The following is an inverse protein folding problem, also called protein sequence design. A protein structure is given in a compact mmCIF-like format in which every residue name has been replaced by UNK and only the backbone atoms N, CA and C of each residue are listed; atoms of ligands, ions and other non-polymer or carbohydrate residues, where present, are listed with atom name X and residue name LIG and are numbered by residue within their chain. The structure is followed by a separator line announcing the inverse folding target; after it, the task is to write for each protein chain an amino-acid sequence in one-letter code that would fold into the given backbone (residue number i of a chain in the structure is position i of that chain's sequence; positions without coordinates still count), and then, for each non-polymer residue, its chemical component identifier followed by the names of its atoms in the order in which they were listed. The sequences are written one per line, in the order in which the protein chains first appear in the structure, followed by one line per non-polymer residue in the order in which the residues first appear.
data_IF_031149333704
#
_entry.id   IF_031149333704
#
_cell.length_a   1.000
_cell.length_b   1.000
_cell.length_c   1.000
_cell.angle_alpha   90.00
_cell.angle_beta   90.00
_cell.angle_gamma   90.00
#
_symmetry.space_group_name_H-M   'P 1'
#
loop_
_entity.id
_entity.type
_entity.pdbx_description
1 polymer ?
#
# COMPACT_ATOMS: atom_id res chain seq x y z
N UNK A 1 13.33 -38.51 -23.21
CA UNK A 1 13.93 -37.19 -23.49
C UNK A 1 13.92 -36.77 -22.17
N UNK A 2 13.50 -36.99 -21.03
CA UNK A 2 13.49 -35.71 -19.68
C UNK A 2 14.88 -36.88 -18.95
N UNK A 3 14.95 -37.78 -18.64
CA UNK A 3 16.26 -38.20 -18.37
C UNK A 3 17.37 -38.00 -18.80
N UNK A 4 17.35 -37.82 -19.85
CA UNK A 4 18.88 -37.41 -20.43
C UNK A 4 18.84 -35.50 -20.63
N UNK A 5 17.80 -34.65 -20.45
CA UNK A 5 18.03 -33.47 -20.05
C UNK A 5 18.65 -33.45 -18.90
N UNK A 6 18.14 -34.60 -17.51
CA UNK A 6 18.48 -33.69 -16.23
C UNK A 6 20.22 -34.91 -16.05
N UNK A 7 20.50 -35.22 -16.99
CA UNK A 7 21.94 -35.77 -16.67
C UNK A 7 22.75 -34.47 -17.36
N UNK A 8 21.97 -34.27 -18.63
CA UNK A 8 22.78 -33.09 -19.01
C UNK A 8 23.25 -32.05 -17.80
N UNK A 9 21.89 -31.22 -17.60
CA UNK A 9 21.84 -30.46 -16.43
C UNK A 9 22.55 -30.89 -15.31
N UNK A 10 22.72 -32.09 -14.82
CA UNK A 10 23.64 -32.13 -13.76
C UNK A 10 25.30 -32.50 -13.95
N UNK A 11 26.00 -32.85 -15.24
CA UNK A 11 26.87 -32.74 -16.19
C UNK A 11 27.65 -31.38 -16.25
N UNK A 12 26.03 -30.37 -16.87
CA UNK A 12 26.91 -28.59 -16.47
C UNK A 12 27.33 -28.11 -15.24
N UNK A 13 26.25 -28.61 -14.40
CA UNK A 13 26.43 -28.04 -12.77
C UNK A 13 27.41 -28.13 -12.50
N UNK A 14 28.08 -29.53 -12.55
CA UNK A 14 29.39 -30.07 -11.51
C UNK A 14 30.95 -29.53 -12.61
N UNK A 15 30.54 -29.18 -14.37
CA UNK A 15 31.30 -28.38 -14.44
C UNK A 15 31.84 -26.93 -14.29
N UNK A 16 30.38 -26.11 -14.17
CA UNK A 16 30.56 -24.95 -13.57
C UNK A 16 30.77 -25.02 -12.62
N UNK A 17 30.55 -26.00 -11.87
CA UNK A 17 31.19 -26.30 -9.94
C UNK A 17 32.68 -26.01 -10.09
N UNK A 18 33.50 -27.32 -10.52
CA UNK A 18 34.76 -27.29 -10.94
C UNK A 18 35.29 -26.44 -11.39
N UNK A 19 34.99 -24.80 -12.44
CA UNK A 19 35.33 -24.06 -13.30
C UNK A 19 35.49 -22.83 -11.85
N UNK A 20 34.07 -22.49 -11.30
CA UNK A 20 33.84 -21.36 -10.71
C UNK A 20 33.78 -21.23 -9.21
N UNK A 21 33.93 -22.59 -8.71
CA UNK A 21 33.81 -23.33 -7.03
C UNK A 21 32.66 -23.34 -7.33
N UNK A 22 31.96 -24.10 -6.18
CA UNK A 22 30.51 -24.05 -5.42
C UNK A 22 30.04 -23.08 -4.85
N UNK A 23 30.84 -21.74 -4.12
CA UNK A 23 30.63 -21.04 -3.50
C UNK A 23 30.17 -19.65 -4.70
N UNK A 24 30.62 -19.28 -5.29
CA UNK A 24 30.61 -18.17 -6.66
C UNK A 24 28.98 -19.28 -7.04
N UNK A 25 29.08 -20.57 -7.73
CA UNK A 25 28.11 -21.26 -8.21
C UNK A 25 26.82 -20.96 -7.82
N UNK A 26 27.16 -21.17 -6.12
CA UNK A 26 25.73 -21.47 -5.59
C UNK A 26 25.14 -19.62 -5.20
N UNK A 27 26.17 -19.05 -5.08
CA UNK A 27 25.68 -17.09 -5.28
C UNK A 27 24.95 -17.06 -6.26
N UNK A 28 26.03 -17.18 -7.62
CA UNK A 28 24.70 -17.01 -8.91
C UNK A 28 23.41 -17.61 -9.05
N UNK A 29 23.35 -18.70 -8.42
CA UNK A 29 22.16 -19.34 -8.59
C UNK A 29 21.14 -19.05 -8.18
N UNK A 30 21.62 -17.85 -6.44
CA UNK A 30 20.62 -17.22 -5.98
C UNK A 30 20.20 -15.88 -6.71
N UNK A 31 21.49 -15.59 -6.73
CA UNK A 31 20.97 -14.47 -7.89
C UNK A 31 19.79 -14.39 -8.74
N UNK A 32 20.22 -15.87 -9.35
CA UNK A 32 19.07 -15.89 -10.69
C UNK A 32 17.72 -15.72 -10.21
N UNK A 33 17.34 -16.58 -9.20
CA UNK A 33 16.17 -17.39 -8.44
C UNK A 33 15.59 -15.34 -7.94
N UNK A 34 16.35 -14.74 -7.34
CA UNK A 34 16.18 -12.95 -6.86
C UNK A 34 15.75 -12.85 -8.14
N UNK A 35 16.35 -12.65 -9.37
CA UNK A 35 16.14 -11.67 -10.41
C UNK A 35 14.64 -12.32 -11.05
N UNK A 36 14.71 -13.88 -11.27
CA UNK A 36 13.51 -14.31 -11.94
C UNK A 36 12.10 -13.97 -10.91
N UNK A 37 12.07 -13.95 -9.70
CA UNK A 37 11.15 -13.70 -8.66
C UNK A 37 11.07 -11.91 -8.91
N UNK A 38 12.05 -11.37 -9.04
CA UNK A 38 11.47 -9.56 -9.12
C UNK A 38 11.08 -9.32 -10.31
N UNK A 39 11.66 -9.91 -11.03
CA UNK A 39 11.38 -9.88 -12.53
C UNK A 39 9.38 -9.86 -13.30
N UNK A 40 9.02 -11.51 -12.31
CA UNK A 40 7.74 -11.80 -12.49
C UNK A 40 6.76 -11.14 -11.34
N UNK A 41 7.25 -10.08 -10.26
CA UNK A 41 6.61 -9.45 -9.78
C UNK A 41 6.23 -7.87 -9.95
N UNK A 42 7.49 -7.25 -10.56
CA UNK A 42 7.31 -5.74 -11.46
C UNK A 42 6.77 -6.27 -12.63
N UNK A 43 6.90 -7.63 -13.30
CA UNK A 43 6.06 -7.58 -14.61
C UNK A 43 3.89 -7.88 -14.47
N UNK A 44 4.11 -8.74 -13.17
CA UNK A 44 2.64 -8.73 -12.80
C UNK A 44 1.77 -7.16 -11.60
N UNK A 45 3.24 -6.48 -11.50
CA UNK A 45 2.52 -5.51 -11.24
C UNK A 45 2.11 -4.04 -12.70
N UNK A 46 2.89 -4.12 -13.45
CA UNK A 46 3.11 -3.56 -14.79
C UNK A 46 1.36 -4.42 -15.60
N UNK A 47 1.18 -5.70 -15.43
CA UNK A 47 -0.27 -6.19 -16.22
C UNK A 47 -0.94 -6.10 -15.13
N UNK A 48 -1.44 -6.04 -13.99
CA UNK A 48 -2.62 -5.83 -13.35
C UNK A 48 -2.64 -4.72 -12.78
N UNK A 49 -2.03 -3.29 -12.85
CA UNK A 49 -2.68 -2.18 -12.00
C UNK A 49 -3.05 -1.19 -12.90
N UNK A 50 -2.65 -1.34 -14.55
CA UNK A 50 -3.36 -0.66 -15.44
C UNK A 50 -3.00 0.74 -15.75
N UNK A 51 -2.47 1.62 -14.64
CA UNK A 51 -2.32 2.56 -14.43
C UNK A 51 -0.48 2.76 -14.09
N UNK A 52 0.16 1.92 -13.83
CA UNK A 52 1.12 1.90 -13.21
C UNK A 52 2.24 3.17 -14.22
N UNK A 53 3.24 3.87 -13.76
CA UNK A 53 4.21 4.84 -14.32
C UNK A 53 5.21 4.06 -14.87
N UNK A 54 5.50 3.66 -16.19
CA UNK A 54 6.21 2.67 -16.70
C UNK A 54 7.94 3.44 -16.39
N UNK A 55 8.78 2.14 -16.37
CA UNK A 55 9.63 2.93 -16.23
C UNK A 55 10.55 3.04 -17.74
N UNK A 56 11.71 4.12 -17.75
CA UNK A 56 12.44 4.16 -18.75
C UNK A 56 13.80 2.27 -18.92
N UNK A 57 13.62 2.09 -17.63
CA UNK A 57 14.71 1.29 -17.71
C UNK A 57 14.39 -0.05 -16.58
N UNK A 58 13.27 -1.32 -17.35
CA UNK A 58 13.11 -2.29 -16.58
C UNK A 58 14.15 -3.08 -16.12
N UNK A 59 15.24 -3.89 -16.29
CA UNK A 59 16.31 -4.29 -16.03
C UNK A 59 16.86 -3.65 -14.47
N UNK A 60 16.81 -2.33 -14.81
CA UNK A 60 17.19 -1.11 -13.35
C UNK A 60 16.61 -1.15 -12.16
N UNK A 61 14.79 -1.71 -12.70
CA UNK A 61 13.66 -1.61 -11.52
C UNK A 61 13.96 -3.30 -10.92
N UNK A 62 14.11 -4.18 -12.08
CA UNK A 62 14.29 -5.41 -11.62
C UNK A 62 15.52 -5.50 -10.52
N UNK A 63 16.59 -5.17 -10.68
CA UNK A 63 17.54 -5.05 -9.72
C UNK A 63 17.74 -4.04 -8.75
N UNK A 64 16.68 -3.12 -8.83
CA UNK A 64 16.51 -2.40 -7.62
C UNK A 64 15.15 -3.15 -6.60
N UNK A 65 14.67 -4.33 -6.83
CA UNK A 65 13.77 -5.00 -5.95
C UNK A 65 14.68 -5.73 -5.72
N UNK A 66 15.44 -6.28 -6.07
CA UNK A 66 16.47 -7.06 -5.46
C UNK A 66 17.48 -6.49 -4.27
N UNK A 67 17.78 -5.52 -4.15
CA UNK A 67 18.38 -4.51 -3.54
C UNK A 67 17.40 -4.16 -2.66
N UNK A 68 16.25 -4.14 -2.54
CA UNK A 68 15.23 -3.42 -1.63
C UNK A 68 14.80 -4.79 -0.86
N UNK A 69 14.12 -6.01 -1.48
CA UNK A 69 14.08 -7.50 -0.74
C UNK A 69 15.32 -7.88 0.11
N UNK A 70 15.58 -7.42 1.32
CA UNK A 70 16.76 -8.22 1.92
C UNK A 70 15.79 -9.20 3.12
N UNK A 71 14.65 -9.64 2.70
CA UNK A 71 13.88 -10.57 3.59
C UNK A 71 13.92 -11.92 3.09
N UNK A 72 14.19 -12.63 3.93
CA UNK A 72 14.48 -14.48 3.74
C UNK A 72 12.60 -14.94 3.41
N UNK A 73 11.93 -14.39 3.47
CA UNK A 73 10.82 -14.83 3.44
C UNK A 73 10.42 -14.88 1.95
N UNK A 74 10.88 -14.74 0.94
CA UNK A 74 10.55 -14.77 -0.47
C UNK A 74 10.82 -16.43 -1.07
N UNK A 75 11.80 -16.49 -0.11
CA UNK A 75 12.86 -18.15 -0.61
C UNK A 75 11.63 -19.27 -0.11
N UNK A 76 10.80 -18.76 0.98
CA UNK A 76 10.43 -19.88 1.44
C UNK A 76 8.70 -20.00 0.45
N UNK A 77 8.42 -19.09 0.20
CA UNK A 77 6.96 -18.68 -0.64
C UNK A 77 7.15 -19.40 -2.21
N UNK A 78 8.17 -19.66 -2.53
CA UNK A 78 8.32 -19.99 -4.24
C UNK A 78 7.43 -21.41 -4.50
N UNK A 79 6.55 -21.78 -4.67
CA UNK A 79 6.23 -23.29 -5.02
C UNK A 79 6.73 -23.92 -6.14
N UNK A 80 7.37 -24.65 -6.07
CA UNK A 80 8.37 -25.58 -6.50
C UNK A 80 7.40 -26.28 -7.87
N UNK A 81 6.02 -25.77 -7.78
CA UNK A 81 4.85 -26.70 -8.66
C UNK A 81 5.06 -25.55 -10.09
N UNK A 82 5.24 -24.46 -10.41
CA UNK A 82 4.75 -23.58 -10.73
C UNK A 82 6.01 -23.25 -12.03
N UNK A 83 6.97 -23.79 -12.21
CA UNK A 83 7.96 -24.27 -12.85
C UNK A 83 7.54 -25.41 -13.79
N UNK A 84 6.82 -25.14 -15.14
CA UNK A 84 6.48 -26.40 -15.73
C UNK A 84 7.94 -26.50 -16.87
N UNK A 85 9.12 -26.88 -16.13
CA UNK A 85 10.57 -27.05 -16.87
C UNK A 85 10.83 -28.18 -16.47
N UNK A 86 11.29 -28.98 -17.46
CA UNK A 86 12.02 -29.71 -17.71
C UNK A 86 13.47 -30.31 -16.88
N UNK A 87 13.50 -29.41 -15.92
CA UNK A 87 15.00 -28.70 -15.03
C UNK A 87 14.86 -29.18 -13.17
N UNK A 88 15.68 -29.73 -13.25
CA UNK A 88 16.05 -29.64 -11.63
C UNK A 88 15.91 -28.57 -10.84
N UNK A 89 15.17 -28.38 -9.81
CA UNK A 89 14.75 -27.49 -8.71
C UNK A 89 16.08 -26.62 -8.80
N UNK A 90 16.03 -25.15 -8.38
CA UNK A 90 17.29 -24.53 -8.03
C UNK A 90 17.70 -24.76 -6.90
N UNK A 91 16.52 -25.21 -5.67
CA UNK A 91 17.53 -25.23 -4.39
C UNK A 91 18.34 -26.64 -3.95
N UNK A 92 17.54 -27.54 -4.91
CA UNK A 92 18.82 -29.40 -5.02
C UNK A 92 19.49 -28.60 -5.67
N UNK A 93 20.13 -27.75 -6.55
CA UNK A 93 20.97 -27.49 -7.42
C UNK A 93 22.12 -26.50 -6.43
N UNK A 94 21.64 -25.78 -5.82
CA UNK A 94 22.17 -25.23 -4.41
C UNK A 94 22.86 -25.59 -3.21
N UNK A 95 21.95 -26.73 -3.37
CA UNK A 95 22.55 -27.76 -2.11
C UNK A 95 23.61 -28.57 -2.52
N UNK A 96 23.29 -29.10 -3.53
CA UNK A 96 24.69 -29.90 -4.21
C UNK A 96 25.61 -29.55 -4.33
N UNK A 97 25.56 -27.86 -4.75
CA UNK A 97 26.95 -27.15 -4.96
C UNK A 97 27.58 -27.17 -4.14
N UNK A 98 26.87 -26.65 -2.55
CA UNK A 98 27.51 -26.39 -1.28
C UNK A 98 27.52 -28.05 -0.85
N UNK A 99 27.45 -28.75 -0.99
CA UNK A 99 28.03 -30.32 -0.30
C UNK A 99 28.99 -30.51 -1.25
N UNK A 100 29.67 -29.99 -2.34
CA UNK A 100 30.45 -30.40 -3.01
C UNK A 100 31.56 -29.61 -2.81
N UNK A 101 31.65 -28.85 -1.81
CA UNK A 101 32.71 -27.86 -1.14
C UNK A 101 33.89 -27.57 -1.92
N UNK A 102 33.69 -26.94 -3.35
CA UNK A 102 34.80 -27.72 -4.49
C UNK A 102 35.36 -25.96 -4.86
N UNK A 103 36.83 -25.81 -4.94
CA UNK A 103 37.51 -24.92 -4.72
C UNK A 103 37.77 -24.37 -6.51
N UNK A 104 36.74 -23.45 -7.04
CA UNK A 104 36.91 -23.02 -8.57
C UNK A 104 38.34 -23.05 -9.30
N UNK A 105 38.41 -23.64 -10.23
CA UNK A 105 39.83 -23.70 -11.19
C UNK A 105 40.22 -22.03 -12.04
N UNK A 106 38.87 -21.44 -12.34
CA UNK A 106 38.87 -20.24 -13.04
C UNK A 106 38.95 -18.89 -11.96
N UNK A 107 39.98 -18.04 -11.76
CA UNK A 107 40.33 -16.89 -10.77
C UNK A 107 39.99 -15.88 -11.82
N UNK A 108 38.78 -15.48 -12.61
CA UNK A 108 38.79 -14.21 -13.71
C UNK A 108 38.84 -13.20 -12.69
N UNK A 109 39.98 -12.11 -12.70
CA UNK A 109 39.98 -11.06 -12.14
C UNK A 109 40.06 -9.87 -13.16
N UNK A 110 39.08 -9.93 -14.10
CA UNK A 110 38.79 -9.32 -15.36
C UNK A 110 37.54 -8.51 -14.62
N UNK A 111 37.51 -6.82 -14.22
CA UNK A 111 35.89 -6.48 -13.59
C UNK A 111 35.12 -6.92 -14.96
N UNK A 112 33.90 -7.24 -13.95
CA UNK A 112 32.80 -7.99 -15.05
C UNK A 112 32.16 -6.49 -15.32
N UNK A 113 32.37 -5.05 -14.77
CA UNK A 113 32.11 -4.00 -15.13
C UNK A 113 32.84 -3.82 -16.92
N UNK A 114 33.71 -4.15 -17.09
CA UNK A 114 34.09 -3.76 -18.50
C UNK A 114 33.38 -4.48 -19.63
N UNK A 115 33.24 -6.13 -19.22
CA UNK A 115 32.44 -6.50 -20.26
C UNK A 115 31.13 -6.11 -20.37
N UNK A 116 30.37 -5.54 -19.50
CA UNK A 116 28.68 -5.31 -19.40
C UNK A 116 29.06 -3.45 -19.35
N UNK A 117 30.18 -2.88 -19.59
CA UNK A 117 30.14 -1.26 -19.46
C UNK A 117 29.13 -0.58 -20.48
N UNK A 118 28.43 -1.19 -21.34
CA UNK A 118 27.01 -0.34 -21.53
C UNK A 118 25.89 -1.10 -21.43
N UNK A 119 25.96 -2.18 -20.57
CA UNK A 119 24.66 -2.96 -20.13
C UNK A 119 23.71 -1.90 -19.80
N UNK A 120 23.38 -0.94 -19.16
CA UNK A 120 22.37 0.19 -18.50
C UNK A 120 22.07 0.96 -19.52
N UNK A 121 22.85 1.20 -20.59
CA UNK A 121 22.25 1.79 -21.98
C UNK A 121 21.51 0.86 -22.97
N UNK A 122 21.85 -0.19 -22.94
CA UNK A 122 21.45 -1.49 -23.83
C UNK A 122 19.87 -1.62 -23.10
N UNK A 123 19.84 -1.60 -21.89
CA UNK A 123 18.54 -1.42 -20.95
C UNK A 123 17.41 -0.84 -21.13
N UNK A 124 17.79 0.53 -21.06
CA UNK A 124 17.33 1.58 -21.15
C UNK A 124 16.40 1.57 -23.11
N UNK A 125 17.56 0.97 -24.05
CA UNK A 125 17.37 0.93 -25.44
C UNK A 125 16.35 -0.50 -25.29
N UNK A 126 16.05 -1.28 -24.54
CA UNK A 126 15.53 -2.18 -24.86
C UNK A 126 13.76 -2.41 -24.00
N UNK A 127 14.30 -1.53 -23.10
CA UNK A 127 13.06 -1.36 -22.28
C UNK A 127 11.77 -0.99 -23.27
N UNK A 128 11.77 -0.20 -24.08
CA UNK A 128 10.32 0.58 -24.86
C UNK A 128 10.62 -0.87 -25.48
N UNK A 129 11.03 -1.24 -26.29
CA UNK A 129 10.99 -3.15 -26.83
C UNK A 129 9.63 -3.84 -26.38
N UNK A 130 10.66 -3.91 -25.51
CA UNK A 130 9.55 -4.97 -24.36
C UNK A 130 8.35 -4.45 -23.94
N UNK A 131 8.08 -3.30 -23.87
CA UNK A 131 6.79 -2.53 -23.48
C UNK A 131 6.00 -2.77 -24.52
N UNK A 132 6.07 -2.48 -25.96
CA UNK A 132 5.77 -2.54 -27.03
C UNK A 132 5.27 -4.40 -27.52
N UNK A 133 6.45 -5.32 -27.18
CA UNK A 133 5.57 -6.93 -27.03
C UNK A 133 5.00 -6.90 -26.17
N UNK A 134 4.56 -6.28 -24.90
CA UNK A 134 3.80 -6.37 -24.00
C UNK A 134 1.95 -5.97 -24.41
N UNK A 135 2.02 -5.26 -25.74
CA UNK A 135 0.84 -4.50 -26.02
C UNK A 135 0.81 -3.74 -25.08
N UNK A 136 1.48 -2.63 -24.22
CA UNK A 136 0.84 -1.53 -22.99
C UNK A 136 1.20 -0.24 -24.41
N UNK A 137 0.39 0.33 -24.66
CA UNK A 137 0.38 1.95 -25.67
C UNK A 137 1.27 3.09 -24.70
N UNK A 138 2.10 3.29 -24.40
CA UNK A 138 3.22 4.31 -24.11
C UNK A 138 3.52 5.65 -24.37
N UNK A 139 3.84 6.57 -24.01
CA UNK A 139 4.79 7.81 -25.02
C UNK A 139 6.22 7.78 -24.21
N UNK A 140 7.07 7.41 -24.92
CA UNK A 140 8.90 7.39 -24.48
C UNK A 140 8.81 8.63 -23.52
N UNK A 141 7.98 10.17 -23.56
CA UNK A 141 8.25 11.27 -22.88
C UNK A 141 7.88 11.09 -21.13
N UNK A 142 6.66 9.89 -21.20
CA UNK A 142 5.94 9.28 -19.74
C UNK A 142 7.11 8.04 -19.42
N UNK A 143 7.93 7.68 -19.53
CA UNK A 143 8.81 6.86 -19.36
C UNK A 143 9.11 7.43 -17.59
N UNK A 144 9.61 7.29 -16.53
CA UNK A 144 10.13 7.54 -15.70
C UNK A 144 11.55 6.96 -15.29
N UNK A 145 12.47 8.11 -15.34
CA UNK A 145 13.83 7.18 -14.95
C UNK A 145 14.00 7.04 -13.68
N UNK A 146 14.61 5.42 -13.53
CA UNK A 146 14.61 5.03 -12.44
C UNK A 146 15.53 5.36 -11.32
N UNK A 147 16.36 6.23 -11.59
CA UNK A 147 17.22 6.82 -10.82
C UNK A 147 16.28 8.44 -9.78
N UNK A 148 14.93 9.02 -10.48
CA UNK A 148 13.91 9.33 -9.66
C UNK A 148 13.42 9.38 -8.69
N UNK A 149 13.57 7.83 -8.23
CA UNK A 149 13.00 6.67 -6.98
C UNK A 149 13.82 6.91 -5.96
N UNK A 150 14.86 7.08 -6.00
CA UNK A 150 15.73 6.71 -4.61
C UNK A 150 15.76 7.99 -3.48
N UNK A 151 15.74 9.51 -4.14
CA UNK A 151 15.55 9.98 -3.32
C UNK A 151 14.08 10.52 -2.26
N UNK A 152 13.01 10.36 -3.52
CA UNK A 152 11.56 10.38 -2.70
C UNK A 152 10.97 9.09 -2.11
N UNK A 153 11.04 8.09 -2.95
CA UNK A 153 10.66 6.29 -2.76
C UNK A 153 11.67 6.34 -1.32
N UNK A 154 13.29 6.49 -1.10
CA UNK A 154 13.86 6.76 0.13
C UNK A 154 13.26 7.72 1.64
N UNK A 155 12.69 8.69 1.09
CA UNK A 155 12.21 9.54 2.09
C UNK A 155 10.58 8.94 2.58
N UNK A 156 9.64 8.45 1.51
CA UNK A 156 8.43 7.30 1.82
C UNK A 156 8.87 6.17 2.13
N UNK A 157 9.47 5.64 2.51
CA UNK A 157 9.91 3.93 2.79
C UNK A 157 10.45 4.49 4.08
N UNK A 158 11.39 5.51 4.20
CA UNK A 158 11.68 5.84 5.44
C UNK A 158 10.00 6.38 6.38
N UNK A 159 9.50 7.54 6.04
CA UNK A 159 8.77 7.95 6.49
C UNK A 159 7.36 6.54 7.01
N UNK A 160 7.00 5.65 6.08
CA UNK A 160 6.42 4.55 6.32
C UNK A 160 6.78 3.51 7.44
N UNK A 161 7.99 3.14 7.69
CA UNK A 161 9.12 2.51 8.67
C UNK A 161 8.75 3.22 9.84
N UNK A 162 8.80 4.71 9.78
CA UNK A 162 8.96 5.31 10.82
C UNK A 162 7.45 5.27 11.42
N UNK A 163 5.87 5.48 10.57
CA UNK A 163 5.07 5.02 11.20
C UNK A 163 4.40 3.56 11.42
N UNK A 164 5.07 2.92 10.75
CA UNK A 164 4.56 1.37 10.99
C UNK A 164 5.43 1.31 12.51
N UNK A 165 6.56 1.51 12.49
CA UNK A 165 6.92 1.36 14.10
C UNK A 165 6.24 2.53 15.49
N UNK A 166 5.94 3.37 15.11
CA UNK A 166 5.30 4.55 15.93
C UNK A 166 3.72 3.98 16.19
N UNK A 167 3.06 3.27 15.10
CA UNK A 167 1.91 2.65 15.35
C UNK A 167 2.01 1.70 15.36
N UNK A 168 3.10 0.50 15.60
CA UNK A 168 2.65 -0.96 15.79
C UNK A 168 2.38 -1.73 14.59
N UNK A 169 2.26 -0.99 13.18
CA UNK A 169 1.40 -1.54 12.27
C UNK A 169 -0.01 -1.85 12.01
N UNK A 170 -0.48 -0.74 12.86
CA UNK A 170 -1.77 -0.60 12.97
C UNK A 170 -2.59 0.79 12.15
N UNK A 171 -1.75 1.26 11.41
CA UNK A 171 -1.72 2.27 10.61
C UNK A 171 -2.70 2.11 9.50
N UNK A 172 -3.40 2.79 9.06
CA UNK A 172 -5.00 2.72 8.24
C UNK A 172 -4.70 3.76 7.71
N UNK A 173 -4.26 3.81 5.93
CA UNK A 173 -4.50 5.08 4.78
C UNK A 173 -6.07 5.97 4.95
N UNK A 174 -6.69 4.99 5.15
CA UNK A 174 -8.37 5.18 5.21
C UNK A 174 -8.97 6.16 6.64
N UNK A 175 -7.95 5.62 7.89
CA UNK A 175 -8.90 6.32 9.09
C UNK A 175 -7.70 7.68 9.48
N UNK A 176 -8.19 8.32 9.25
CA UNK A 176 -7.64 9.66 9.89
C UNK A 176 -7.64 10.36 11.49
N UNK A 177 -6.13 10.29 11.87
CA UNK A 177 -6.20 10.49 13.61
C UNK A 177 -6.80 11.79 13.84
N UNK A 178 -8.02 11.68 15.18
CA UNK A 178 -8.63 13.09 15.62
C UNK A 178 -7.25 14.21 16.00
N UNK A 179 -7.40 15.26 15.39
CA UNK A 179 -6.56 16.14 16.17
C UNK A 179 -7.18 17.23 16.44
N UNK A 180 -8.24 17.54 16.90
CA UNK A 180 -9.34 18.12 17.57
C UNK A 180 -9.03 18.49 18.43
N UNK A 181 -8.14 17.62 19.84
CA UNK A 181 -8.08 18.76 21.15
C UNK A 181 -6.65 18.80 21.35
N UNK A 182 -6.16 19.16 19.71
CA UNK A 182 -4.77 20.09 19.41
C UNK A 182 -5.13 21.16 20.18
N UNK A 183 -5.54 22.04 20.09
CA UNK A 183 -5.92 23.62 20.17
C UNK A 183 -6.16 23.44 22.34
N UNK A 184 -6.92 22.62 22.71
CA UNK A 184 -6.90 22.35 24.03
C UNK A 184 -6.07 21.98 24.81
N UNK A 185 -5.52 20.86 24.52
CA UNK A 185 -3.82 20.52 24.94
C UNK A 185 -2.46 21.40 24.92
N UNK A 186 -2.57 22.80 24.19
CA UNK A 186 -2.06 23.01 23.94
C UNK A 186 -1.60 24.08 25.30
N UNK A 187 -2.60 24.29 26.18
CA UNK A 187 -2.84 25.15 27.02
C UNK A 187 -2.55 24.69 28.63
N UNK A 188 -2.13 22.91 28.47
CA UNK A 188 -1.95 22.39 29.59
C UNK A 188 -0.18 22.33 30.16
N UNK A 189 -0.02 21.71 31.24
CA UNK A 189 1.32 21.71 31.52
C UNK A 189 2.33 20.61 30.80
N UNK A 190 3.36 20.51 31.03
CA UNK A 190 4.04 19.50 30.21
C UNK A 190 3.81 18.07 31.03
N UNK A 191 3.49 17.98 32.38
CA UNK A 191 3.61 17.04 32.54
C UNK A 191 2.31 16.23 32.22
N UNK A 192 1.00 17.35 32.87
CA UNK A 192 -0.26 16.83 32.02
C UNK A 192 0.18 16.01 30.47
N UNK A 193 0.81 16.85 29.67
CA UNK A 193 0.53 16.67 28.88
C UNK A 193 1.27 14.98 28.58
N UNK A 194 2.09 14.58 29.31
CA UNK A 194 3.20 13.50 29.67
C UNK A 194 2.42 12.33 30.05
N UNK A 195 1.43 12.81 31.13
CA UNK A 195 0.59 11.66 31.83
C UNK A 195 -0.90 11.47 30.24
N UNK A 196 -1.19 11.77 29.83
CA UNK A 196 -1.89 11.80 28.64
C UNK A 196 -0.82 10.64 27.39
N UNK A 197 0.33 11.10 27.06
CA UNK A 197 0.87 10.23 26.09
C UNK A 197 0.94 8.70 27.13
N UNK A 198 1.26 8.86 28.31
CA UNK A 198 1.18 7.37 28.91
C UNK A 198 0.34 6.38 28.88
N UNK A 199 -0.96 7.32 29.22
CA UNK A 199 -1.95 6.67 29.44
C UNK A 199 -2.95 6.60 28.24
N UNK A 200 -2.64 7.53 27.13
CA UNK A 200 -3.02 6.62 25.18
C UNK A 200 -1.74 6.12 25.06
N UNK A 201 -1.03 5.35 25.82
CA UNK A 201 -0.16 4.32 25.13
C UNK A 201 -0.38 3.51 25.60
N UNK A 202 -0.47 2.76 27.40
CA UNK A 202 -1.45 1.93 27.80
C UNK A 202 -2.85 1.50 27.30
N UNK A 203 -3.81 2.66 27.14
CA UNK A 203 -4.98 1.99 26.49
C UNK A 203 -4.27 1.32 24.36
N UNK A 204 -3.80 2.09 24.37
CA UNK A 204 -2.71 0.89 22.84
C UNK A 204 -1.97 -0.37 22.90
N UNK A 205 -2.07 -0.23 24.26
CA UNK A 205 -0.91 -2.02 24.26
C UNK A 205 -2.13 -2.77 24.90
N UNK A 206 -3.36 -2.29 25.39
CA UNK A 206 -4.65 -2.96 25.95
C UNK A 206 -5.53 -3.15 24.79
N UNK A 207 -5.59 -2.59 23.67
CA UNK A 207 -6.66 -2.24 22.83
C UNK A 207 -5.95 -2.92 21.59
N UNK A 208 -4.29 -3.04 21.49
CA UNK A 208 -3.91 -3.60 19.89
C UNK A 208 -4.34 -4.64 19.56
N UNK A 209 -4.86 -5.91 20.28
CA UNK A 209 -5.00 -7.05 19.71
C UNK A 209 -6.68 -6.96 19.49
N UNK A 210 -7.86 -5.75 19.94
CA UNK A 210 -9.13 -5.94 19.56
C UNK A 210 -9.11 -4.84 18.18
N UNK A 211 -8.11 -3.81 18.31
CA UNK A 211 -7.69 -2.82 17.08
C UNK A 211 -7.37 -3.64 15.45
N UNK A 212 -6.29 -5.04 15.73
CA UNK A 212 -5.87 -5.95 14.67
C UNK A 212 -7.20 -6.58 14.24
N UNK A 213 -7.68 -7.32 15.04
CA UNK A 213 -9.07 -8.09 14.41
C UNK A 213 -9.86 -7.06 13.76
N UNK A 214 -10.10 -5.93 15.05
CA UNK A 214 -11.47 -4.92 14.16
C UNK A 214 -10.93 -4.41 12.42
N UNK A 215 -9.77 -4.00 12.21
CA UNK A 215 -8.86 -3.91 11.34
C UNK A 215 -9.36 -4.93 9.92
N UNK A 216 -9.25 -6.47 10.81
CA UNK A 216 -9.31 -7.25 9.58
C UNK A 216 -11.01 -7.05 8.97
N UNK A 217 -11.60 -7.24 10.13
CA UNK A 217 -13.35 -7.40 9.80
C UNK A 217 -13.66 -5.95 9.21
N UNK A 218 -13.13 -4.56 9.71
CA UNK A 218 -13.72 -3.67 9.10
C UNK A 218 -13.95 -3.88 7.55
N UNK A 219 -12.89 -4.01 6.93
CA UNK A 219 -12.53 -4.20 5.36
C UNK A 219 -13.54 -5.37 5.20
N UNK A 220 -13.38 -6.11 5.63
CA UNK A 220 -14.29 -7.50 5.00
C UNK A 220 -15.99 -7.20 5.41
N UNK A 221 -16.25 -6.08 6.52
CA UNK A 221 -17.71 -6.17 6.68
C UNK A 221 -18.26 -4.63 5.94
N UNK A 222 -17.00 -3.79 5.28
CA UNK A 222 -17.02 -3.10 4.63
C UNK A 222 -17.72 -3.88 3.07
N UNK A 223 -17.06 -4.47 2.60
CA UNK A 223 -17.27 -4.91 1.42
C UNK A 223 -18.77 -5.68 1.64
N UNK A 224 -18.95 -6.55 2.60
CA UNK A 224 -20.63 -6.65 2.71
C UNK A 224 -21.70 -6.02 2.70
N UNK A 225 -21.69 -5.07 2.93
CA UNK A 225 -22.24 -3.76 3.40
C UNK A 225 -22.46 -3.63 1.68
N UNK A 226 -21.49 -3.16 0.81
CA UNK A 226 -21.79 -2.76 -0.50
C UNK A 226 -22.75 -4.19 -1.04
N UNK A 227 -22.52 -5.30 -1.17
CA UNK A 227 -22.94 -6.44 -1.86
C UNK A 227 -25.00 -6.44 -0.71
N UNK A 228 -25.14 -6.08 0.17
CA UNK A 228 -26.51 -6.00 0.83
C UNK A 228 -27.28 -4.89 -0.02
N UNK A 229 -26.14 -3.42 0.04
CA UNK A 229 -27.01 -2.60 -0.05
C UNK A 229 -27.39 -2.72 -1.72
N UNK A 230 -26.42 -3.11 -2.81
CA UNK A 230 -26.94 -3.26 -3.99
C UNK A 230 -28.39 -4.19 -3.76
N UNK A 231 -28.19 -5.79 -2.89
CA UNK A 231 -29.01 -6.28 -2.81
C UNK A 231 -30.61 -5.57 -2.59
N UNK A 232 -30.93 -4.91 -1.68
CA UNK A 232 -31.43 -3.46 -1.06
C UNK A 232 -32.21 -3.09 -2.52
N UNK A 233 -31.23 -2.57 -3.42
CA UNK A 233 -31.80 -1.47 -4.64
C UNK A 233 -32.66 -2.46 -5.46
N UNK A 234 -32.29 -3.89 -5.70
CA UNK A 234 -32.72 -4.56 -6.13
C UNK A 234 -34.52 -4.89 -5.56
N UNK A 235 -34.57 -5.34 -4.51
CA UNK A 235 -35.53 -5.61 -3.56
C UNK A 235 -36.68 -4.39 -3.56
N UNK A 236 -35.85 -3.35 -3.64
CA UNK A 236 -37.36 -2.12 -3.70
C UNK A 236 -37.64 -1.67 -5.32
N UNK A 237 -37.22 -2.90 -6.28
CA UNK A 237 -37.47 -2.31 -7.57
C UNK A 237 -38.30 -4.14 -8.28
N UNK A 238 -37.92 -5.02 -7.48
CA UNK A 238 -38.22 -6.11 -8.15
C UNK A 238 -39.37 -6.73 -6.52
N UNK A 239 -40.40 -6.59 -6.64
CA UNK A 239 -41.32 -7.25 -5.38
C UNK A 239 -41.09 -8.57 -5.90
N UNK A 240 -40.40 -9.22 -4.35
CA UNK A 240 -39.92 -10.55 -4.23
C UNK A 240 -40.25 -10.84 -2.93
N UNK A 241 -41.05 -12.27 -2.68
CA UNK A 241 -41.43 -12.57 -1.69
C UNK A 241 -41.24 -12.20 -0.29
N UNK A 242 -42.03 -11.64 0.35
CA UNK A 242 -41.67 -11.51 2.02
C UNK A 242 -41.14 -11.83 2.81
N UNK A 243 -40.46 -13.44 2.91
CA UNK A 243 -40.09 -14.13 3.73
C UNK A 243 -38.35 -13.65 3.07
N UNK A 244 -37.80 -13.62 2.17
CA UNK A 244 -36.82 -13.66 1.55
C UNK A 244 -36.18 -12.32 2.04
N UNK A 245 -37.40 -11.54 1.82
CA UNK A 245 -36.88 -9.91 1.95
C UNK A 245 -36.65 -9.65 3.54
N UNK A 246 -37.58 -10.43 4.54
CA UNK A 246 -37.06 -10.27 5.88
C UNK A 246 -35.80 -10.59 6.45
N UNK A 247 -35.33 -11.81 5.50
CA UNK A 247 -34.08 -12.94 6.13
C UNK A 247 -33.46 -11.76 5.47
N UNK A 248 -33.12 -11.23 4.85
CA UNK A 248 -32.08 -10.43 3.95
C UNK A 248 -31.83 -8.98 4.83
N UNK A 249 -33.75 -8.42 5.49
CA UNK A 249 -33.49 -7.22 6.39
C UNK A 249 -32.84 -7.47 7.78
N UNK A 250 -33.41 -8.80 8.39
CA UNK A 250 -32.41 -9.28 9.59
C UNK A 250 -31.08 -9.65 9.47
N UNK A 251 -30.40 -9.82 8.11
CA UNK A 251 -28.67 -10.41 8.09
C UNK A 251 -27.96 -8.65 7.89
N UNK A 252 -29.13 -7.65 7.28
CA UNK A 252 -28.33 -6.10 7.51
C UNK A 252 -28.71 -5.86 8.11
N UNK A 253 -29.40 -5.82 9.40
CA UNK A 253 -29.42 -5.33 11.07
C UNK A 253 -27.58 -6.21 11.60
N UNK A 254 -27.92 -7.08 11.55
CA UNK A 254 -27.01 -8.14 12.16
C UNK A 254 -25.80 -7.71 11.74
N UNK A 255 -25.30 -7.24 10.48
CA UNK A 255 -23.95 -6.43 9.77
C UNK A 255 -23.83 -5.53 10.26
N UNK A 256 -25.38 -4.27 10.50
CA UNK A 256 -24.88 -3.23 10.74
C UNK A 256 -24.26 -2.80 11.90
N UNK A 257 -25.24 -3.58 13.03
CA UNK A 257 -24.36 -3.68 14.65
C UNK A 257 -22.95 -3.79 14.80
N UNK A 258 -22.87 -4.89 14.01
CA UNK A 258 -21.02 -5.58 13.52
C UNK A 258 -20.50 -3.88 13.78
N UNK A 259 -20.95 -3.26 12.12
CA UNK A 259 -20.26 -2.40 11.54
C UNK A 259 -20.22 -1.18 12.11
N UNK A 260 -21.28 -0.74 13.25
CA UNK A 260 -21.71 0.32 14.66
C UNK A 260 -20.22 0.15 15.68
N UNK A 261 -20.06 -1.19 16.15
CA UNK A 261 -19.18 -1.71 17.30
C UNK A 261 -18.00 -1.53 16.60
N UNK A 262 -17.53 -2.00 14.72
CA UNK A 262 -15.69 -1.85 14.60
C UNK A 262 -15.94 -0.29 14.75
N UNK A 263 -17.16 0.60 14.02
CA UNK A 263 -16.76 2.23 14.10
C UNK A 263 -16.56 2.96 15.50
N UNK A 264 -17.24 2.44 16.13
CA UNK A 264 -16.95 2.95 17.75
C UNK A 264 -15.52 2.37 18.07
N UNK A 265 -15.00 1.39 18.02
CA UNK A 265 -13.16 0.86 18.40
C UNK A 265 -12.21 1.69 17.33
N UNK A 266 -13.01 1.97 16.13
CA UNK A 266 -12.32 3.03 15.46
C UNK A 266 -11.59 4.43 15.93
N UNK A 267 -13.32 4.59 15.87
CA UNK A 267 -13.40 5.85 17.13
C UNK A 267 -12.63 6.17 18.22
N UNK A 268 -12.16 5.62 18.80
CA UNK A 268 -11.05 5.12 20.09
C UNK A 268 -10.23 5.43 19.57
N UNK A 269 -9.67 4.36 18.29
CA UNK A 269 -7.84 4.20 17.75
C UNK A 269 -7.63 5.55 17.44
N UNK A 270 -8.96 6.51 16.53
CA UNK A 270 -8.68 8.20 16.14
C UNK A 270 -8.44 8.89 17.12
N UNK A 271 -9.21 8.85 18.08
CA UNK A 271 -8.91 9.94 19.19
C UNK A 271 -7.81 9.27 19.61
N UNK A 272 -7.35 8.46 20.50
CA UNK A 272 -6.40 7.77 21.11
C UNK A 272 -5.26 8.59 20.45
N UNK A 273 -5.16 8.08 18.99
CA UNK A 273 -4.01 8.27 18.22
C UNK A 273 -3.40 9.79 17.87
N UNK A 274 -4.34 10.45 17.93
CA UNK A 274 -4.61 11.70 18.04
C UNK A 274 -4.66 12.73 18.75
N UNK A 275 -4.78 12.05 20.51
CA UNK A 275 -4.12 12.34 21.53
C UNK A 275 -2.92 12.53 21.64
N UNK A 276 -1.89 11.40 21.63
CA UNK A 276 -0.87 11.19 21.76
C UNK A 276 -0.04 11.72 20.88
N UNK A 277 -0.90 12.10 19.65
CA UNK A 277 0.44 12.69 18.46
C UNK A 277 0.45 14.07 18.81
N UNK A 278 -0.76 14.54 19.43
CA UNK A 278 -0.71 16.06 19.61
C UNK A 278 0.17 16.35 21.19
N UNK A 279 0.00 15.97 21.79
CA UNK A 279 0.73 15.89 22.81
C UNK A 279 2.24 15.98 22.47
N UNK A 280 2.75 14.77 21.77
CA UNK A 280 4.14 14.93 22.05
C UNK A 280 4.52 15.56 20.67
N UNK A 281 3.87 15.96 19.69
CA UNK A 281 4.18 17.42 19.08
C UNK A 281 4.46 18.68 19.75
N UNK A 282 3.24 18.93 20.94
CA UNK A 282 3.36 20.19 21.37
C UNK A 282 4.91 19.73 22.60
N UNK A 283 5.14 19.32 22.70
CA UNK A 283 6.78 18.96 23.69
C UNK A 283 7.94 18.84 22.78
N UNK A 284 7.94 19.15 21.60
CA UNK A 284 8.79 19.23 21.01
C UNK A 284 10.00 20.40 21.55
N UNK A 285 10.99 20.11 21.79
CA UNK A 285 11.74 21.33 21.84
C UNK A 285 12.30 22.51 21.18
N UNK A 286 12.65 21.77 19.90
CA UNK A 286 12.91 22.93 18.52
C UNK A 286 11.29 23.26 18.11
N UNK A 287 11.79 24.65 18.15
CA UNK A 287 10.56 25.43 18.13
C UNK A 287 10.06 25.53 16.13
N UNK A 288 11.28 25.50 15.33
CA UNK A 288 11.20 25.02 13.91
C UNK A 288 10.22 23.63 13.78
N UNK A 289 10.38 22.34 14.80
CA UNK A 289 9.93 21.19 14.36
C UNK A 289 8.77 21.50 15.23
N UNK A 290 8.66 21.98 16.07
CA UNK A 290 7.28 22.12 16.57
C UNK A 290 6.17 22.76 15.54
N UNK A 291 6.41 24.02 15.05
CA UNK A 291 5.60 24.41 14.16
C UNK A 291 5.36 24.33 12.94
N UNK A 292 5.87 23.29 12.41
CA UNK A 292 6.11 22.24 11.83
C UNK A 292 4.85 21.37 11.78
N UNK A 293 4.94 20.62 13.02
CA UNK A 293 4.05 19.92 13.88
C UNK A 293 2.50 20.19 14.10
N UNK A 294 2.44 21.32 14.39
CA UNK A 294 1.60 22.23 14.41
C UNK A 294 0.72 22.31 13.21
N UNK A 295 1.43 22.69 11.65
CA UNK A 295 1.02 22.90 11.24
C UNK A 295 0.24 21.53 10.15
N UNK A 296 1.16 20.34 10.56
CA UNK A 296 0.42 18.94 10.17
C UNK A 296 -0.27 18.48 10.64
N UNK A 297 -0.55 19.04 11.81
CA UNK A 297 -1.91 18.66 12.69
C UNK A 297 -3.22 19.48 12.23
N UNK A 298 -3.22 20.43 11.65
CA UNK A 298 -3.70 21.40 10.73
C UNK A 298 -4.45 20.94 9.71
N UNK A 299 -3.36 20.02 9.09
CA UNK A 299 -3.75 19.80 7.81
C UNK A 299 -4.45 18.02 7.90
N UNK A 300 -4.07 17.38 8.93
CA UNK A 300 -4.63 16.37 9.42
C UNK A 300 -5.97 16.49 9.72
N UNK A 301 -6.15 17.42 10.54
CA UNK A 301 -7.66 17.81 11.06
C UNK A 301 -8.71 18.29 10.17
N UNK A 302 -8.35 19.23 8.40
CA UNK A 302 -8.87 19.02 7.72
C UNK A 302 -8.90 17.75 6.58
N UNK A 303 -8.15 17.18 6.46
CA UNK A 303 -8.40 15.76 6.05
C UNK A 303 -9.43 14.53 7.13
N UNK A 304 -9.32 14.75 8.46
CA UNK A 304 -9.96 14.56 9.32
C UNK A 304 -11.77 14.91 9.14
N UNK A 305 -12.02 15.98 8.61
CA UNK A 305 -13.59 16.50 8.23
C UNK A 305 -13.92 16.27 7.38
N UNK A 306 -13.28 15.88 6.34
CA UNK A 306 -14.11 14.95 5.09
C UNK A 306 -14.05 13.44 5.30
N UNK A 307 -13.27 13.04 6.32
CA UNK A 307 -13.57 11.50 6.14
C UNK A 307 -14.71 10.81 6.49
N UNK A 308 -15.76 11.46 6.75
CA UNK A 308 -17.35 10.81 6.69
C UNK A 308 -17.93 11.06 5.36
N UNK A 309 -17.66 11.97 4.68
CA UNK A 309 -17.75 12.57 3.35
C UNK A 309 -17.30 11.73 2.39
N UNK A 310 -15.99 11.01 2.60
CA UNK A 310 -15.49 10.11 1.81
C UNK A 310 -15.46 9.09 1.85
N UNK A 311 -15.57 8.85 3.20
CA UNK A 311 -16.22 7.06 3.55
C UNK A 311 -17.97 6.88 2.89
N UNK A 312 -18.92 7.94 3.24
CA UNK A 312 -19.97 7.78 2.45
C UNK A 312 -20.23 7.90 0.88
N UNK A 313 -19.37 8.53 0.15
CA UNK A 313 -19.27 8.44 -1.39
C UNK A 313 -18.49 7.40 -1.77
N UNK A 314 -17.87 6.66 -1.04
CA UNK A 314 -17.21 5.20 -1.22
C UNK A 314 -18.13 4.50 -1.27
N UNK A 315 -19.32 4.24 -0.33
CA UNK A 315 -19.98 3.11 -0.84
C UNK A 315 -21.25 3.62 -1.85
N UNK A 316 -21.16 5.02 -2.25
CA UNK A 316 -22.36 5.36 -3.26
C UNK A 316 -21.19 5.00 -4.88
N UNK A 317 -19.65 4.90 -4.59
CA UNK A 317 -18.85 4.63 -5.39
C UNK A 317 -19.44 3.12 -5.78
N UNK A 318 -18.64 2.23 -5.04
CA UNK A 318 -18.86 0.98 -5.05
C UNK A 318 -20.75 0.16 -5.62
N UNK A 319 -21.27 0.83 -4.91
CA UNK A 319 -22.64 0.77 -5.85
C UNK A 319 -23.24 1.20 -7.22
N UNK A 320 -22.71 1.95 -7.67
CA UNK A 320 -22.41 2.43 -9.06
C UNK A 320 -21.70 1.34 -9.58
N UNK A 321 -20.40 0.79 -9.24
CA UNK A 321 -19.45 -0.09 -10.16
C UNK A 321 -20.57 -1.29 -9.72
N UNK A 322 -21.13 -1.31 -9.03
CA UNK A 322 -22.39 -3.05 -8.87
C UNK A 322 -23.31 -2.62 -10.23
N UNK A 323 -24.35 -2.06 -10.18
CA UNK A 323 -25.23 -1.53 -10.86
C UNK A 323 -24.68 -1.13 -12.38
N UNK A 324 -23.51 -0.78 -12.89
CA UNK A 324 -22.63 0.01 -14.06
C UNK A 324 -22.86 -1.85 -14.58
N UNK A 325 -21.89 -2.58 -13.86
CA UNK A 325 -21.16 -4.38 -14.47
C UNK A 325 -22.92 -5.00 -14.90
N UNK A 326 -23.59 -5.02 -13.68
CA UNK A 326 -25.08 -5.55 -14.29
C UNK A 326 -25.79 -4.74 -15.30
N UNK A 327 -26.26 -3.81 -15.29
CA UNK A 327 -26.28 -3.14 -16.12
C UNK A 327 -25.53 -3.86 -17.62
N UNK A 328 -24.42 -3.65 -17.90
CA UNK A 328 -23.95 -3.76 -19.12
C UNK A 328 -23.58 -5.59 -19.32
N UNK A 329 -23.72 -6.29 -17.91
CA UNK A 329 -23.22 -7.26 -18.29
C UNK A 329 -25.08 -8.25 -18.62
N UNK A 330 -25.92 -7.79 -17.47
CA UNK A 330 -27.33 -8.78 -17.36
C UNK A 330 -27.76 -8.08 -18.29
N UNK A 331 -28.03 -6.58 -18.63
CA UNK A 331 -28.77 -6.13 -19.43
C UNK A 331 -30.61 -5.51 -18.50
N UNK A 332 -30.16 -5.36 -17.99
CA UNK A 332 -31.19 -4.81 -16.18
C UNK A 332 -31.56 -3.43 -16.59
N UNK A 333 -31.79 -3.15 -17.49
CA UNK A 333 -32.53 -1.63 -17.96
C UNK A 333 -33.23 -0.93 -16.96
N UNK A 334 -33.98 -1.34 -16.10
CA UNK A 334 -34.57 -0.83 -15.12
C UNK A 334 -33.69 -0.13 -13.95
N UNK A 335 -32.10 -0.60 -13.64
CA UNK A 335 -31.59 0.02 -12.61
C UNK A 335 -30.92 1.62 -13.63
N UNK A 336 -31.12 1.64 -14.65
CA UNK A 336 -30.52 2.97 -15.38
C UNK A 336 -30.96 4.52 -14.60
N UNK A 337 -31.86 4.34 -13.78
CA UNK A 337 -32.09 5.37 -13.27
C UNK A 337 -31.96 5.66 -12.02
N UNK A 338 -31.69 4.55 -11.17
CA UNK A 338 -31.25 4.35 -9.85
C UNK A 338 -29.74 4.63 -10.23
N UNK A 339 -28.64 4.12 -11.01
CA UNK A 339 -27.61 4.11 -11.20
C UNK A 339 -26.78 5.87 -11.80
N UNK A 340 -28.37 6.64 -12.41
CA UNK A 340 -27.93 8.18 -12.98
C UNK A 340 -27.75 9.17 -11.08
N UNK A 341 -29.13 8.97 -10.82
CA UNK A 341 -29.44 9.65 -9.53
C UNK A 341 -27.69 9.19 -8.51
N UNK A 342 -27.28 8.00 -8.74
CA UNK A 342 -25.93 7.89 -7.63
C UNK A 342 -24.69 8.29 -8.12
N UNK A 343 -24.73 8.40 -9.68
CA UNK A 343 -23.75 9.18 -10.45
C UNK A 343 -23.71 10.66 -10.14
N UNK A 344 -24.60 11.18 -10.04
CA UNK A 344 -24.91 12.58 -9.58
C UNK A 344 -24.80 12.71 -8.31
N UNK A 345 -25.11 12.24 -7.17
CA UNK A 345 -24.30 11.95 -6.14
C UNK A 345 -23.09 12.01 -5.64
N UNK A 346 -22.07 11.29 -6.35
CA UNK A 346 -21.10 10.79 -6.59
C UNK A 346 -20.10 12.22 -7.36
N UNK A 347 -21.05 12.49 -8.08
CA UNK A 347 -20.13 13.77 -8.65
C UNK A 347 -20.26 15.23 -7.79
N UNK A 348 -21.02 14.74 -7.01
CA UNK A 348 -21.32 16.45 -6.06
C UNK A 348 -20.44 16.22 -4.82
N UNK A 349 -20.00 15.01 -4.23
CA UNK A 349 -19.07 14.38 -3.48
C UNK A 349 -17.97 14.87 -3.77
N UNK A 350 -17.71 14.26 -4.75
CA UNK A 350 -16.15 14.57 -5.40
C UNK A 350 -15.81 15.77 -6.23
N UNK A 351 -16.41 16.93 -6.12
CA UNK A 351 -16.65 18.39 -5.96
C UNK A 351 -16.21 18.86 -4.56
N UNK A 352 -17.05 18.48 -3.36
CA UNK A 352 -16.48 18.50 -1.84
C UNK A 352 -14.98 18.27 -1.57
N UNK A 353 -14.94 16.88 -1.88
CA UNK A 353 -13.60 16.20 -1.85
C UNK A 353 -12.73 17.18 -2.22
N UNK A 354 -12.56 17.67 -3.96
CA UNK A 354 -11.65 18.11 -4.50
C UNK A 354 -11.01 19.61 -3.83
N UNK A 355 -12.45 20.44 -3.82
CA UNK A 355 -12.51 21.88 -3.18
C UNK A 355 -11.72 21.44 -1.76
N UNK A 356 -11.74 20.70 -0.95
CA UNK A 356 -11.28 20.56 0.59
C UNK A 356 -9.61 19.98 0.12
N UNK A 357 -9.04 19.11 -0.73
CA UNK A 357 -7.76 18.56 -1.34
C UNK A 357 -7.32 19.66 -1.30
N UNK A 358 -7.72 20.53 -2.17
CA UNK A 358 -6.99 21.77 -2.98
C UNK A 358 -6.14 22.55 -1.95
N UNK A 359 -6.81 23.02 -1.01
CA UNK A 359 -6.59 23.77 0.47
C UNK A 359 -5.45 23.44 0.87
N UNK A 360 -5.18 21.92 0.91
CA UNK A 360 -3.46 21.51 1.12
C UNK A 360 -2.68 21.66 0.50
N UNK A 361 -1.06 22.21 0.49
CA UNK A 361 -0.09 23.06 0.73
C UNK A 361 0.28 21.30 -0.55
N UNK A 362 1.06 21.61 -1.89
CA UNK A 362 1.97 20.90 -2.40
C UNK A 362 2.76 20.44 -2.18
N UNK A 363 3.60 21.08 -1.12
CA UNK A 363 4.86 20.48 -0.75
C UNK A 363 4.86 18.98 0.45
N UNK A 364 3.81 18.93 0.43
CA UNK A 364 3.25 17.50 1.32
C UNK A 364 3.90 16.56 0.00
N UNK A 365 4.08 16.72 -1.06
CA UNK A 365 3.88 15.93 -2.48
C UNK A 365 5.21 16.03 -3.23
N UNK A 366 5.88 17.49 -2.33
CA UNK A 366 6.89 17.60 -3.42
C UNK A 366 7.03 18.77 -4.66
N UNK A 367 5.53 18.63 -4.81
CA UNK A 367 4.94 19.68 -5.56
C UNK A 367 4.51 21.63 -4.84
N UNK A 368 4.80 22.31 -6.38
CA UNK A 368 4.49 23.65 -5.94
C UNK A 368 2.93 23.90 -5.46
N UNK A 369 2.23 23.38 -6.57
CA UNK A 369 1.10 23.58 -5.91
C UNK A 369 0.24 21.99 -6.18
N UNK A 370 -0.79 21.94 -5.33
CA UNK A 370 -1.42 20.64 -5.02
C UNK A 370 -2.56 20.72 -6.29
N UNK A 371 -3.13 21.79 -6.64
CA UNK A 371 -4.19 22.22 -7.59
C UNK A 371 -3.74 21.61 -8.85
N UNK A 372 -2.43 22.04 -9.12
CA UNK A 372 -1.90 21.88 -10.35
C UNK A 372 -2.13 20.40 -10.65
N UNK A 373 -0.80 18.96 -9.71
CA UNK A 373 -1.05 18.26 -9.35
C UNK A 373 -2.55 17.44 -9.97
N UNK A 374 -3.60 18.04 -9.18
CA UNK A 374 -4.80 17.75 -8.63
C UNK A 374 -5.48 17.79 -10.71
N UNK A 375 -5.61 18.67 -11.10
CA UNK A 375 -5.97 18.95 -12.24
C UNK A 375 -5.37 18.41 -13.32
N UNK A 376 -4.27 18.29 -13.11
CA UNK A 376 -3.82 17.25 -14.31
C UNK A 376 -3.96 15.80 -14.25
N UNK A 377 -3.91 15.30 -12.88
CA UNK A 377 -4.57 13.99 -12.74
C UNK A 377 -6.24 13.86 -12.78
N UNK A 378 -6.94 14.59 -12.74
CA UNK A 378 -8.09 14.55 -12.71
C UNK A 378 -8.30 14.88 -14.35
N UNK A 379 -8.04 15.61 -15.70
CA UNK A 379 -7.72 15.32 -16.62
C UNK A 379 -7.43 14.20 -17.13
N UNK A 380 -6.11 13.70 -16.57
CA UNK A 380 -6.05 12.03 -16.99
C UNK A 380 -7.10 11.24 -16.77
N UNK A 381 -8.04 11.24 -15.33
CA UNK A 381 -8.86 10.48 -14.93
C UNK A 381 -9.85 10.69 -15.85
N UNK A 382 -10.27 11.86 -16.12
CA UNK A 382 -11.54 12.30 -16.92
C UNK A 382 -11.53 11.21 -18.63
N UNK A 383 -9.61 11.54 -19.10
CA UNK A 383 -9.33 11.27 -20.34
C UNK A 383 -9.40 9.86 -20.61
N UNK A 384 -9.13 9.16 -19.67
CA UNK A 384 -9.29 7.55 -19.72
C UNK A 384 -10.82 6.74 -20.50
N UNK A 385 -12.35 8.00 -20.31
CA UNK A 385 -13.19 7.49 -21.32
C UNK A 385 -13.76 7.84 -21.53
N UNK A 386 -14.90 7.94 -22.23
CA UNK A 386 -15.56 8.71 -23.13
C UNK A 386 -16.85 8.28 -22.42
N UNK A 387 -17.36 7.33 -21.33
CA UNK A 387 -18.64 7.12 -20.96
C UNK A 387 -18.83 8.14 -19.22
N UNK A 388 -19.47 8.99 -19.37
CA UNK A 388 -19.81 9.55 -18.18
C UNK A 388 -19.74 9.05 -16.51
N UNK A 389 -20.17 7.50 -17.00
CA UNK A 389 -20.33 7.28 -15.47
C UNK A 389 -18.55 6.44 -14.97
N UNK A 390 -18.29 6.27 -15.92
CA UNK A 390 -16.54 5.30 -15.68
C UNK A 390 -16.07 6.72 -15.75
N UNK A 391 -16.24 8.00 -15.87
CA UNK A 391 -15.32 9.08 -15.46
C UNK A 391 -15.53 9.82 -14.27
N UNK A 392 -16.77 9.56 -13.22
CA UNK A 392 -16.95 10.14 -12.42
C UNK A 392 -16.39 8.85 -11.42
N UNK A 393 -16.77 7.70 -11.74
CA UNK A 393 -15.25 6.56 -10.89
C UNK A 393 -14.14 6.45 -11.01
N UNK A 394 -13.54 7.06 -12.10
CA UNK A 394 -12.50 7.18 -12.16
C UNK A 394 -11.55 8.46 -11.39
N UNK A 395 -12.64 9.53 -11.18
CA UNK A 395 -12.15 11.17 -10.95
C UNK A 395 -12.25 10.60 -9.00
N UNK A 396 -13.44 9.72 -8.94
CA UNK A 396 -13.46 9.54 -7.12
C UNK A 396 -12.13 8.37 -6.69
N UNK A 397 -11.97 7.19 -7.84
CA UNK A 397 -10.48 6.75 -7.40
C UNK A 397 -9.47 7.55 -7.33
N UNK A 398 -9.37 8.21 -7.93
CA UNK A 398 -7.83 9.22 -8.46
C UNK A 398 -8.01 10.21 -6.93
N UNK A 399 -9.36 10.69 -6.40
CA UNK A 399 -9.43 11.66 -4.99
C UNK A 399 -9.12 10.80 -4.47
N UNK A 400 -9.54 9.46 -4.05
CA UNK A 400 -9.61 8.53 -2.73
C UNK A 400 -8.14 8.13 -2.70
N UNK A 401 -7.17 7.67 -3.57
CA UNK A 401 -5.89 7.54 -3.63
C UNK A 401 -5.14 8.81 -2.85
N UNK A 402 -5.49 10.10 -3.82
CA UNK A 402 -4.90 11.12 -3.17
C UNK A 402 -4.68 11.28 -1.73
N UNK A 403 -6.14 11.58 -1.31
CA UNK A 403 -6.65 10.95 -0.05
C UNK A 403 -5.55 10.95 0.92
N UNK A 404 -6.01 9.27 0.61
CA UNK A 404 -5.08 7.77 1.30
C UNK A 404 -3.38 8.37 1.47
N UNK A 405 -2.83 8.97 0.15
CA UNK A 405 -1.69 9.33 0.71
C UNK A 405 -1.00 10.33 0.75
N UNK A 406 -2.16 11.71 1.11
CA UNK A 406 -2.17 12.65 1.83
C UNK A 406 -1.79 12.19 3.66
N UNK A 407 -2.69 11.46 3.79
CA UNK A 407 -3.34 11.14 5.27
C UNK A 407 -1.57 9.80 5.57
N UNK A 408 -0.85 9.29 4.94
CA UNK A 408 0.06 8.73 4.81
C UNK A 408 1.35 9.48 5.34
N UNK A 409 1.43 10.49 4.19
CA UNK A 409 2.99 11.53 4.32
C UNK A 409 2.58 12.57 5.35
N UNK A 410 1.30 13.01 6.09
CA UNK A 410 1.31 13.72 7.22
C UNK A 410 1.59 12.99 8.30
N UNK A 411 0.79 11.65 7.91
CA UNK A 411 1.02 11.02 9.97
C UNK A 411 2.48 10.63 9.42
N UNK A 412 3.14 9.75 8.40
CA UNK A 412 4.42 9.68 8.51
C UNK A 412 5.32 10.78 9.27
N UNK A 413 4.97 11.95 9.03
CA UNK A 413 5.57 12.75 9.34
C UNK A 413 5.90 13.46 10.67
N UNK A 414 4.29 13.45 10.70
CA UNK A 414 3.85 13.18 12.33
C UNK A 414 4.70 12.60 13.13
N UNK A 415 4.73 10.86 12.98
CA UNK A 415 5.14 10.01 13.91
C UNK A 415 6.71 9.81 13.90
N UNK A 416 7.51 10.92 13.19
CA UNK A 416 8.86 10.85 12.81
C UNK A 416 9.30 11.82 13.81
N UNK A 417 8.28 12.83 14.02
CA UNK A 417 8.50 14.18 15.05
C UNK A 417 8.28 13.77 16.37
N UNK A 418 6.86 13.20 16.60
CA UNK A 418 6.27 12.58 17.59
C UNK A 418 7.26 11.60 18.44
N UNK A 419 7.99 10.44 17.68
CA UNK A 419 8.83 9.64 18.05
C UNK A 419 9.97 9.98 18.70
N UNK A 420 10.03 11.12 17.57
CA UNK A 420 11.66 11.76 18.70
C UNK A 420 11.29 12.47 19.46
N UNK A 421 10.12 13.15 19.77
CA UNK A 421 9.60 14.13 21.28
C UNK A 421 9.69 13.18 22.37
N UNK A 422 9.02 11.84 22.19
CA UNK A 422 9.15 10.85 23.17
C UNK A 422 10.39 10.26 23.56
N UNK A 423 11.29 9.57 22.73
CA UNK A 423 12.41 9.24 22.48
C UNK A 423 13.63 9.96 23.44
N UNK A 424 13.09 11.85 23.41
CA UNK A 424 14.01 12.45 24.05
C UNK A 424 13.73 12.39 25.88
N UNK A 425 12.55 12.10 25.64
CA UNK A 425 11.70 11.86 27.28
C UNK A 425 11.71 10.53 27.82
N UNK A 426 12.30 9.35 27.38
CA UNK A 426 12.56 8.33 27.64
C UNK A 426 11.05 7.38 27.86
N UNK A 427 9.76 7.71 26.97
CA UNK A 427 9.07 7.32 26.55
C UNK A 427 8.95 5.52 25.97
N UNK A 428 9.05 4.75 26.33
CA UNK A 428 8.97 3.25 25.40
C UNK A 428 8.17 3.64 24.35
N UNK A 429 8.35 2.91 22.79
CA UNK A 429 7.32 2.91 22.05
C UNK A 429 6.34 1.98 22.08
N UNK A 430 5.43 1.61 21.80
CA UNK A 430 4.26 0.97 21.56
C UNK A 430 4.94 -0.33 21.06
N UNK A 431 5.00 -1.40 21.60
CA UNK A 431 5.30 -2.73 21.16
C UNK A 431 4.78 -4.18 21.14
N UNK A 432 4.32 -4.79 20.68
CA UNK A 432 3.46 -6.16 20.86
C UNK A 432 4.22 -7.09 21.59
N UNK A 433 4.47 -6.66 22.65
CA UNK A 433 4.74 -8.00 23.63
C UNK A 433 3.95 -9.08 23.06
N UNK A 434 4.78 -9.86 22.70
CA UNK A 434 4.12 -11.72 22.31
C UNK A 434 4.09 -11.99 23.32
N UNK A 435 3.00 -12.53 22.69
CA UNK A 435 1.67 -13.15 24.23
C UNK A 435 3.06 -14.77 24.48
N UNK A 436 3.50 -14.63 24.24
CA UNK A 436 4.61 -15.79 24.38
C UNK A 436 5.71 -15.36 25.77
N UNK A 437 5.74 -14.24 25.98
CA UNK A 437 6.49 -13.65 27.25
C UNK A 437 6.57 -13.46 28.28
N UNK A 438 5.01 -14.54 28.75
CA UNK A 438 4.65 -14.46 30.01
C UNK A 438 4.84 -15.70 30.75
N UNK A 439 5.49 -16.34 30.38
CA UNK A 439 6.08 -17.82 30.79
C UNK A 439 7.14 -18.28 31.45
N UNK A 440 8.14 -16.83 31.48
CA UNK A 440 9.50 -17.04 31.75
C UNK A 440 9.19 -16.19 33.38
N UNK A 441 8.68 -16.18 34.11
CA UNK A 441 8.79 -15.24 35.73
C UNK A 441 7.64 -15.90 36.13
N UNK A 442 8.34 -16.94 36.60
CA UNK A 442 7.87 -17.37 38.41
C UNK A 442 9.45 -17.74 38.86
#
# INVERSE_FOLDING_TARGET
SRPVLLSLEKDADLNAVLMAGSQAFSEALELQQKVQMSWQTNLQLILNDGQTTLVDDFAGLVKKTIDRDTTKDVLDSADPASTRTSLRPLSERIADARADNTQGILALDIPSRDLFRDFPRLCKQLTPFFYRELGLNFSMQNLQPVMLDDQQHGRETRLLKQLAEYTSSTFLPDVVWDTACAASIAKMSDEKKLAFIEAAIKQFRTSLPEFGETLNHYQNTRRKSVELISLNARLEQNYVDGDFVKQQTETLQKEQHKFQRYNDILGTYRRCSGLRISCAVLLLQDRKKKLRGLRLLGYLQTLHGIQKDLHAAYLVYELIRTLYGRILEHAEIELQKTLETQVRQLTDANRLIYATLVKLPGKLKGVDSLSSLLDEQLQDARGKSTDPTKQTLNVFATLAGLYRNLNQNISGQLASLAGESERQRNIQPVRLIPKDGHKNAA
#
